data_IF_832896946275
#
_entry.id   IF_832896946275
#
_cell.length_a   1.000
_cell.length_b   1.000
_cell.length_c   1.000
_cell.angle_alpha   90.00
_cell.angle_beta   90.00
_cell.angle_gamma   90.00
#
_symmetry.space_group_name_H-M   'P 1'
#
loop_
_entity.id
_entity.type
_entity.pdbx_description
1 polymer ?
#
# COMPACT_ATOMS: atom_id res chain seq x y z
N UNK A 1 31.41 -34.98 -24.26
CA UNK A 1 29.79 -34.78 -25.24
C UNK A 1 28.92 -34.46 -24.76
N UNK A 2 28.60 -34.90 -23.30
CA UNK A 2 27.33 -35.28 -22.81
C UNK A 2 27.06 -33.89 -21.96
N UNK A 3 27.62 -32.90 -21.85
CA UNK A 3 27.44 -31.33 -20.96
C UNK A 3 26.53 -30.69 -21.74
N UNK A 4 26.14 -30.58 -22.90
CA UNK A 4 25.08 -29.66 -23.67
C UNK A 4 23.88 -30.08 -23.77
N UNK A 5 23.40 -31.60 -22.94
CA UNK A 5 21.67 -31.68 -23.29
C UNK A 5 21.03 -30.74 -21.72
N UNK A 6 21.61 -30.69 -21.03
CA UNK A 6 21.38 -30.15 -19.78
C UNK A 6 20.72 -28.29 -19.59
N UNK A 7 20.56 -27.76 -21.12
CA UNK A 7 20.20 -26.19 -21.18
C UNK A 7 18.48 -27.13 -21.68
N UNK A 8 18.60 -28.19 -22.59
CA UNK A 8 17.36 -28.81 -23.40
C UNK A 8 16.31 -28.65 -22.32
N UNK A 9 17.05 -29.74 -21.28
CA UNK A 9 16.16 -30.14 -19.96
C UNK A 9 15.50 -28.75 -19.32
N UNK A 10 16.41 -28.03 -18.90
CA UNK A 10 16.30 -27.02 -18.40
C UNK A 10 14.72 -26.20 -19.15
N UNK A 11 15.03 -25.94 -20.28
CA UNK A 11 14.16 -25.31 -21.29
C UNK A 11 12.46 -25.54 -21.11
N UNK A 12 12.75 -27.76 -21.06
CA UNK A 12 11.35 -27.91 -21.28
C UNK A 12 10.84 -27.83 -19.82
N UNK A 13 11.59 -27.73 -18.42
CA UNK A 13 11.22 -27.96 -17.10
C UNK A 13 10.47 -26.60 -17.41
N UNK A 14 11.01 -25.49 -18.20
CA UNK A 14 10.48 -24.25 -17.96
C UNK A 14 8.92 -24.11 -18.72
N UNK A 15 8.68 -25.26 -19.35
CA UNK A 15 6.98 -24.56 -20.36
C UNK A 15 6.27 -25.97 -19.52
N UNK A 16 6.61 -26.29 -17.97
CA UNK A 16 5.46 -26.84 -17.20
C UNK A 16 5.38 -26.42 -15.89
N UNK A 17 6.02 -24.90 -15.89
CA UNK A 17 5.60 -24.26 -14.83
C UNK A 17 4.10 -23.41 -15.02
N UNK A 18 3.20 -23.98 -14.16
CA UNK A 18 1.78 -22.70 -14.27
C UNK A 18 2.02 -21.88 -13.27
N UNK A 19 1.49 -20.50 -13.67
CA UNK A 19 1.19 -19.76 -12.44
C UNK A 19 -0.06 -20.49 -11.33
N UNK A 20 0.18 -20.07 -10.11
CA UNK A 20 -1.40 -20.17 -9.28
C UNK A 20 -2.34 -19.03 -9.19
N UNK A 21 -3.45 -19.69 -8.96
CA UNK A 21 -4.28 -18.87 -9.18
C UNK A 21 -4.12 -18.03 -7.55
N UNK A 22 -4.72 -16.70 -7.71
CA UNK A 22 -4.73 -16.00 -6.80
C UNK A 22 -6.24 -15.74 -6.16
N UNK A 23 -6.38 -16.23 -4.92
CA UNK A 23 -7.83 -16.21 -4.73
C UNK A 23 -8.14 -14.88 -3.20
N UNK A 24 -9.18 -14.15 -4.16
CA UNK A 24 -9.46 -12.81 -3.03
C UNK A 24 -9.82 -13.27 -1.73
N UNK A 25 -9.77 -14.75 -1.06
CA UNK A 25 -9.88 -15.08 -0.21
C UNK A 25 -9.07 -15.24 1.10
N UNK A 26 -7.80 -15.04 0.68
CA UNK A 26 -6.10 -14.32 1.32
C UNK A 26 -6.74 -13.02 1.56
N UNK A 27 -7.01 -12.00 1.16
CA UNK A 27 -6.95 -10.65 1.30
C UNK A 27 -8.19 -10.42 2.18
N UNK A 28 -9.42 -11.48 2.48
CA UNK A 28 -10.34 -10.97 3.23
C UNK A 28 -10.20 -10.36 4.78
N UNK A 29 -8.82 -10.60 5.39
CA UNK A 29 -8.55 -10.62 6.80
C UNK A 29 -7.51 -9.33 6.46
N UNK A 30 -7.48 -8.83 5.30
CA UNK A 30 -6.50 -7.60 5.15
C UNK A 30 -7.37 -6.12 5.16
N UNK A 31 -7.51 -5.83 6.04
CA UNK A 31 -8.51 -4.59 6.27
C UNK A 31 -7.47 -3.23 6.17
N UNK A 32 -7.57 -2.11 5.05
CA UNK A 32 -6.74 -1.12 5.14
C UNK A 32 -7.25 -0.14 6.22
N UNK A 33 -6.10 0.08 7.05
CA UNK A 33 -5.89 0.98 8.19
C UNK A 33 -4.92 2.20 7.91
N UNK A 34 -6.03 3.56 8.56
CA UNK A 34 -5.05 4.09 9.11
C UNK A 34 -3.46 4.00 9.41
N UNK A 35 -2.53 3.93 9.17
CA UNK A 35 -0.84 3.74 9.85
C UNK A 35 -0.05 5.52 10.48
N UNK A 36 -1.16 6.28 10.50
CA UNK A 36 -0.53 7.51 10.54
C UNK A 36 -0.09 8.13 9.26
N UNK A 37 0.89 9.36 9.54
CA UNK A 37 2.20 9.75 8.45
C UNK A 37 3.01 8.80 7.95
N UNK A 38 2.58 7.55 7.18
CA UNK A 38 3.71 7.21 6.55
C UNK A 38 4.97 7.55 5.78
N UNK A 39 4.99 8.56 5.63
CA UNK A 39 5.96 9.56 4.54
C UNK A 39 6.63 10.16 6.26
N UNK A 40 8.50 10.25 5.84
CA UNK A 40 8.68 10.64 6.49
C UNK A 40 9.01 12.29 6.06
N UNK A 41 8.65 13.39 6.85
CA UNK A 41 8.91 14.46 6.49
C UNK A 41 7.90 15.17 5.38
N UNK A 42 7.21 15.09 5.76
CA UNK A 42 5.57 16.02 5.48
C UNK A 42 5.79 17.39 5.05
N UNK A 43 4.85 18.15 3.87
CA UNK A 43 4.93 19.71 4.59
C UNK A 43 3.56 19.65 4.83
N UNK A 44 2.93 20.40 6.16
CA UNK A 44 1.78 20.89 6.21
C UNK A 44 1.35 22.19 5.26
N UNK A 45 0.38 22.16 4.09
CA UNK A 45 0.20 23.64 3.69
C UNK A 45 -1.06 24.30 4.15
N UNK A 46 -2.18 23.85 5.00
CA UNK A 46 -2.85 23.91 5.16
C UNK A 46 -3.85 23.56 6.56
N UNK A 47 -3.98 24.59 7.13
CA UNK A 47 -4.71 23.84 8.47
C UNK A 47 -6.14 24.67 8.89
N UNK A 48 -7.19 24.10 9.10
CA UNK A 48 -8.18 24.55 9.17
C UNK A 48 -9.06 23.92 10.56
N UNK A 49 -9.92 24.77 11.43
CA UNK A 49 -10.96 24.25 12.10
C UNK A 49 -12.10 24.38 12.39
N UNK A 50 -13.10 23.71 12.50
CA UNK A 50 -14.73 24.30 12.55
C UNK A 50 -15.14 24.82 13.65
N UNK A 51 -15.50 25.65 13.62
CA UNK A 51 -15.48 27.18 14.33
C UNK A 51 -16.68 26.88 15.64
N UNK A 52 -17.62 26.05 15.19
CA UNK A 52 -18.23 25.79 16.46
C UNK A 52 -18.16 24.78 17.52
N UNK A 53 -17.31 23.61 16.56
CA UNK A 53 -16.51 22.78 17.00
C UNK A 53 -15.05 22.28 16.55
N UNK A 54 -14.45 22.97 17.61
CA UNK A 54 -12.95 22.81 17.27
C UNK A 54 -11.89 21.34 17.44
N UNK A 55 -12.99 20.96 17.92
CA UNK A 55 -11.72 18.88 17.90
C UNK A 55 -12.05 18.52 16.70
N UNK A 56 -13.43 19.29 15.93
CA UNK A 56 -12.85 18.81 14.29
C UNK A 56 -11.83 19.49 13.44
N UNK A 57 -10.78 19.08 13.25
CA UNK A 57 -9.69 19.79 12.34
C UNK A 57 -9.68 18.98 11.18
N UNK A 58 -9.27 20.10 10.12
CA UNK A 58 -8.54 19.73 8.88
C UNK A 58 -7.42 19.83 8.42
N UNK A 59 -6.51 19.26 8.25
CA UNK A 59 -4.88 19.29 7.28
C UNK A 59 -4.89 18.84 6.26
N UNK A 60 -4.37 20.24 5.60
CA UNK A 60 -4.17 19.78 3.97
C UNK A 60 -2.45 19.44 4.09
N UNK A 61 -2.10 18.18 3.65
CA UNK A 61 -0.80 18.59 3.19
C UNK A 61 -0.26 18.24 1.59
N UNK A 62 0.78 18.88 1.56
CA UNK A 62 1.88 18.85 0.21
C UNK A 62 1.84 17.62 -1.10
N UNK A 63 1.54 16.47 0.09
CA UNK A 63 1.87 14.80 -0.87
C UNK A 63 0.92 14.07 -0.42
N UNK A 64 0.29 14.17 1.01
CA UNK A 64 0.20 13.20 2.28
C UNK A 64 -1.85 12.96 2.34
N UNK A 65 -1.92 14.07 1.45
CA UNK A 65 -3.20 14.49 0.63
C UNK A 65 -4.23 15.22 2.38
N UNK A 66 -5.56 14.57 2.72
CA UNK A 66 -6.20 15.77 3.69
C UNK A 66 -6.89 14.63 4.66
N UNK A 67 -6.44 15.36 5.95
CA UNK A 67 -6.21 14.41 6.96
C UNK A 67 -7.64 15.11 8.17
N UNK A 68 -8.23 14.23 8.78
CA UNK A 68 -9.30 15.11 9.63
C UNK A 68 -9.24 14.70 10.99
N UNK A 69 -8.92 15.46 12.01
CA UNK A 69 -9.21 15.29 13.40
C UNK A 69 -10.29 15.14 13.79
N UNK A 70 -11.15 14.70 15.02
CA UNK A 70 -12.80 14.72 15.92
C UNK A 70 -12.39 14.78 17.01
N UNK A 71 -10.74 14.63 17.45
CA UNK A 71 -10.48 14.98 18.46
C UNK A 71 -9.40 16.21 19.58
N UNK A 72 -9.53 16.86 18.67
CA UNK A 72 -8.70 18.39 18.63
C UNK A 72 -7.54 18.42 18.35
N UNK A 73 -6.57 16.80 18.15
CA UNK A 73 -5.41 16.02 17.54
C UNK A 73 -5.26 14.49 18.54
#
# INVERSE_FOLDING_TARGET
MFSKFYPLALLLVSLTTFSQDFKMEFLQDLKPRNIGPGGMSGRVTAIDAVNDNPDVMYVGTASGGLWKSTSGG
#
